data_IF_984625164327
#
_entry.id   IF_984625164327
#
_cell.length_a   1.000
_cell.length_b   1.000
_cell.length_c   1.000
_cell.angle_alpha   90.00
_cell.angle_beta   90.00
_cell.angle_gamma   90.00
#
_symmetry.space_group_name_H-M   'P 1'
#
loop_
_entity.id
_entity.type
_entity.pdbx_description
1 polymer ?
#
# COMPACT_ATOMS: atom_id res chain seq x y z
N UNK A 1 -18.38 -7.19 -22.31
CA UNK A 1 -17.10 -7.54 -21.51
C UNK A 1 -17.97 -7.60 -20.20
N UNK A 2 -18.05 -8.75 -19.71
CA UNK A 2 -18.52 -9.24 -17.95
C UNK A 2 -17.84 -9.05 -16.96
N UNK A 3 -18.25 -8.30 -16.16
CA UNK A 3 -17.03 -7.57 -15.18
C UNK A 3 -16.80 -8.81 -14.18
N UNK A 4 -16.01 -9.74 -14.26
CA UNK A 4 -15.79 -11.19 -13.82
C UNK A 4 -15.90 -10.64 -11.73
N UNK A 5 -15.48 -9.58 -11.67
CA UNK A 5 -15.96 -9.66 -9.95
C UNK A 5 -17.26 -9.04 -9.72
N UNK A 6 -18.21 -8.54 -10.98
CA UNK A 6 -19.21 -7.99 -10.98
C UNK A 6 -20.38 -9.78 -10.80
N UNK A 7 -19.77 -10.42 -11.48
CA UNK A 7 -20.40 -12.11 -11.63
C UNK A 7 -19.74 -12.67 -9.96
N UNK A 8 -18.81 -12.55 -9.75
CA UNK A 8 -18.59 -13.31 -8.85
C UNK A 8 -19.49 -12.58 -7.38
N UNK A 9 -19.45 -11.15 -7.32
CA UNK A 9 -20.26 -10.44 -6.25
C UNK A 9 -21.54 -11.34 -6.70
N UNK A 10 -22.04 -11.01 -7.87
CA UNK A 10 -23.81 -11.25 -8.10
C UNK A 10 -23.87 -12.69 -7.33
N UNK A 11 -23.16 -14.11 -7.98
CA UNK A 11 -23.26 -15.28 -7.27
C UNK A 11 -23.84 -15.64 -5.83
N UNK A 12 -22.36 -14.89 -4.96
CA UNK A 12 -22.62 -15.07 -3.70
C UNK A 12 -23.73 -14.16 -3.08
N UNK A 13 -24.09 -12.81 -3.73
CA UNK A 13 -25.12 -11.96 -3.01
C UNK A 13 -26.43 -12.44 -3.52
N UNK A 14 -26.69 -13.53 -4.17
CA UNK A 14 -28.37 -13.86 -4.32
C UNK A 14 -28.38 -14.63 -2.75
N UNK A 15 -27.73 -15.45 -2.49
CA UNK A 15 -27.59 -16.35 -0.87
C UNK A 15 -27.49 -15.80 -0.11
N UNK A 16 -27.38 -14.09 -0.02
CA UNK A 16 -27.33 -13.41 1.63
C UNK A 16 -28.45 -12.57 1.45
N UNK A 17 -29.21 -11.93 0.46
CA UNK A 17 -29.72 -11.25 0.29
C UNK A 17 -31.14 -11.85 1.14
N UNK A 18 -31.71 -11.40 2.57
CA UNK A 18 -32.95 -12.02 2.84
C UNK A 18 -34.20 -11.72 2.00
N UNK A 19 -34.38 -12.49 1.62
CA UNK A 19 -35.91 -12.62 0.83
C UNK A 19 -37.04 -12.46 1.18
N UNK A 20 -37.10 -12.07 2.77
CA UNK A 20 -38.48 -11.56 3.13
C UNK A 20 -38.29 -10.09 3.22
N UNK A 21 -36.80 -9.45 3.31
CA UNK A 21 -37.12 -7.65 3.39
C UNK A 21 -36.51 -7.25 2.19
N UNK A 22 -35.61 -8.45 1.09
CA UNK A 22 -35.15 -8.10 -0.13
C UNK A 22 -33.94 -7.01 -0.30
N UNK A 23 -33.64 -7.03 1.40
CA UNK A 23 -32.51 -6.17 1.45
C UNK A 23 -31.37 -7.07 2.21
N UNK A 24 -30.17 -6.46 1.84
CA UNK A 24 -28.85 -6.63 2.73
C UNK A 24 -28.47 -6.09 3.65
N UNK A 25 -28.00 -6.67 4.51
CA UNK A 25 -27.53 -5.78 5.84
C UNK A 25 -25.96 -5.18 5.35
N UNK A 26 -25.92 -4.41 6.20
CA UNK A 26 -24.32 -3.84 5.88
C UNK A 26 -23.32 -4.64 6.45
N UNK A 27 -22.92 -5.47 7.62
CA UNK A 27 -22.51 -6.66 8.00
C UNK A 27 -22.23 -7.71 6.76
N UNK A 28 -23.56 -8.26 6.17
CA UNK A 28 -23.38 -9.15 5.51
C UNK A 28 -22.80 -8.56 3.61
N UNK A 29 -22.30 -7.09 3.54
CA UNK A 29 -22.18 -6.08 2.93
C UNK A 29 -20.95 -6.42 2.79
N UNK A 30 -20.31 -6.58 4.34
CA UNK A 30 -18.85 -6.50 4.11
C UNK A 30 -17.85 -7.63 3.85
N UNK A 31 -18.83 -8.73 3.62
CA UNK A 31 -18.04 -10.02 2.66
C UNK A 31 -17.72 -10.02 0.79
N UNK A 32 -18.24 -8.74 0.73
CA UNK A 32 -17.71 -7.83 -0.76
C UNK A 32 -16.85 -7.44 -0.56
N UNK A 33 -15.97 -7.08 0.42
CA UNK A 33 -14.46 -6.44 0.85
C UNK A 33 -13.78 -6.79 -0.25
N UNK A 34 -12.54 -5.79 -0.28
CA UNK A 34 -11.49 -6.39 -1.29
C UNK A 34 -11.02 -7.52 -0.95
N UNK A 35 -10.45 -7.48 0.38
CA UNK A 35 -9.97 -8.50 1.55
C UNK A 35 -10.83 -9.94 0.51
N UNK A 36 -11.57 -10.25 1.43
CA UNK A 36 -12.85 -10.99 1.17
C UNK A 36 -12.76 -11.63 -0.32
N UNK A 37 -12.93 -10.85 -1.01
CA UNK A 37 -12.86 -10.64 -2.23
C UNK A 37 -11.74 -11.57 -3.39
N UNK A 38 -10.81 -11.39 -3.09
CA UNK A 38 -9.76 -11.62 -3.48
C UNK A 38 -8.95 -12.75 -3.40
N UNK A 39 -9.55 -13.82 -2.39
CA UNK A 39 -9.10 -15.24 -2.14
C UNK A 39 -10.48 -15.77 -3.16
N UNK A 40 -11.38 -15.45 -2.91
CA UNK A 40 -12.63 -15.81 -4.16
C UNK A 40 -12.26 -15.83 -5.16
N UNK A 41 -11.61 -14.58 -6.30
CA UNK A 41 -11.75 -14.25 -7.41
C UNK A 41 -10.42 -15.08 -7.60
N UNK A 42 -9.32 -16.01 -6.81
CA UNK A 42 -8.39 -16.44 -7.06
C UNK A 42 -8.80 -17.96 -7.41
N UNK A 43 -10.19 -18.34 -6.43
CA UNK A 43 -10.56 -19.72 -7.10
C UNK A 43 -11.43 -19.87 -8.65
N UNK A 44 -11.54 -18.77 -8.43
CA UNK A 44 -12.21 -19.15 -10.39
C UNK A 44 -10.88 -18.97 -11.62
N UNK A 45 -11.37 -19.95 -12.26
CA UNK A 45 -9.99 -20.57 -13.15
C UNK A 45 -9.88 -19.28 -14.28
N UNK A 46 -10.29 -18.28 -14.51
CA UNK A 46 -9.91 -17.32 -14.90
C UNK A 46 -8.59 -16.28 -14.79
N UNK A 47 -9.20 -16.18 -13.01
CA UNK A 47 -7.47 -15.24 -12.66
C UNK A 47 -6.75 -16.26 -12.07
N UNK A 48 -6.99 -17.43 -12.10
CA UNK A 48 -6.14 -18.30 -11.77
C UNK A 48 -4.97 -18.23 -13.80
N UNK A 49 -5.65 -18.40 -14.78
CA UNK A 49 -4.90 -17.90 -15.94
C UNK A 49 -4.14 -17.00 -15.88
N UNK A 50 -4.73 -15.76 -15.42
CA UNK A 50 -4.36 -14.35 -15.65
C UNK A 50 -2.85 -14.36 -14.92
N UNK A 51 -3.40 -15.01 -13.42
CA UNK A 51 -1.85 -15.20 -12.53
C UNK A 51 -0.93 -15.89 -13.28
N UNK A 52 -1.26 -17.11 -13.85
CA UNK A 52 -0.39 -17.99 -14.97
C UNK A 52 0.26 -17.16 -15.49
N UNK A 53 -0.41 -16.64 -16.62
CA UNK A 53 0.02 -15.56 -17.80
C UNK A 53 0.90 -14.61 -17.10
N UNK A 54 0.55 -14.00 -16.16
CA UNK A 54 1.51 -12.46 -16.01
C UNK A 54 2.65 -13.28 -15.12
N UNK A 55 2.69 -14.35 -14.72
CA UNK A 55 4.06 -14.90 -13.87
C UNK A 55 4.45 -15.78 -15.00
N UNK A 56 4.11 -15.80 -15.75
CA UNK A 56 5.24 -15.82 -16.94
C UNK A 56 6.46 -15.10 -17.40
N UNK A 57 7.62 -15.59 -17.97
CA UNK A 57 9.16 -15.13 -18.56
C UNK A 57 8.35 -13.96 -19.77
N UNK A 58 7.24 -14.61 -20.30
CA UNK A 58 7.10 -13.55 -21.59
C UNK A 58 5.80 -12.73 -21.05
N UNK A 59 6.00 -12.70 -20.09
CA UNK A 59 5.24 -11.09 -19.30
C UNK A 59 5.89 -10.03 -18.61
N UNK A 60 7.11 -10.54 -18.49
CA UNK A 60 7.70 -9.95 -17.37
C UNK A 60 8.10 -8.46 -17.70
N UNK A 61 8.18 -7.73 -18.97
CA UNK A 61 7.60 -6.44 -19.22
C UNK A 61 6.60 -5.39 -19.53
N UNK A 62 5.52 -6.75 -19.35
CA UNK A 62 4.31 -6.05 -18.91
C UNK A 62 3.92 -6.02 -17.52
N UNK A 63 4.44 -7.05 -17.01
CA UNK A 63 4.51 -6.26 -15.35
C UNK A 63 5.05 -5.64 -15.06
N UNK A 64 6.44 -5.40 -15.21
CA UNK A 64 7.50 -4.67 -15.27
C UNK A 64 6.69 -2.52 -15.52
N UNK A 65 5.77 -2.77 -16.71
CA UNK A 65 5.30 -1.56 -17.36
C UNK A 65 4.35 -1.66 -15.62
N UNK A 66 3.41 -2.47 -15.32
CA UNK A 66 1.90 -2.23 -14.53
C UNK A 66 2.75 -1.93 -13.55
N UNK A 67 4.02 -2.47 -12.58
CA UNK A 67 4.30 -2.29 -11.36
C UNK A 67 5.19 -0.95 -11.11
N UNK A 68 5.48 -0.28 -12.55
CA UNK A 68 5.70 0.97 -12.43
C UNK A 68 5.52 2.61 -12.72
N UNK A 69 3.68 1.95 -13.40
CA UNK A 69 3.27 2.87 -13.74
C UNK A 69 1.72 2.92 -13.14
N UNK A 70 1.28 2.13 -12.97
CA UNK A 70 -0.29 1.53 -12.53
C UNK A 70 -0.40 1.05 -11.33
N UNK A 71 0.48 0.24 -10.27
CA UNK A 71 -0.19 -0.54 -9.10
C UNK A 71 -0.48 0.74 -8.21
N UNK A 72 -1.22 0.47 -7.34
CA UNK A 72 -1.89 1.18 -6.64
C UNK A 72 -2.51 2.91 -7.17
N UNK A 73 -2.49 3.15 -8.21
CA UNK A 73 -3.01 3.99 -8.82
C UNK A 73 -4.37 3.43 -9.93
N UNK A 74 -5.63 3.97 -9.75
CA UNK A 74 -6.70 4.05 -10.23
C UNK A 74 -7.04 4.91 -11.50
N UNK A 75 -6.12 6.24 -11.21
CA UNK A 75 -6.33 6.89 -12.37
C UNK A 75 -5.62 6.86 -13.73
N UNK A 76 -5.60 8.08 -14.63
CA UNK A 76 -5.29 7.57 -16.33
C UNK A 76 -3.79 8.10 -16.40
N UNK A 77 -3.97 6.97 -17.16
CA UNK A 77 -1.79 7.30 -17.70
C UNK A 77 -2.37 6.96 -19.35
N UNK A 78 -1.27 7.99 -19.90
CA UNK A 78 -0.77 8.48 -20.84
C UNK A 78 0.48 7.67 -21.58
N UNK A 79 0.37 6.53 -21.92
CA UNK A 79 1.57 5.83 -23.15
C UNK A 79 2.08 6.00 -24.58
N UNK A 80 2.80 7.09 -24.67
CA UNK A 80 3.25 7.40 -25.96
C UNK A 80 3.85 6.39 -26.81
N UNK A 81 4.86 5.38 -26.04
CA UNK A 81 5.61 4.86 -26.42
C UNK A 81 4.96 3.38 -27.30
N UNK A 82 4.95 3.08 -28.69
CA UNK A 82 4.01 1.98 -28.91
C UNK A 82 4.69 0.55 -28.67
N UNK A 83 6.18 0.45 -28.19
CA UNK A 83 6.09 -0.72 -27.70
C UNK A 83 5.96 -1.19 -25.93
N UNK A 84 5.59 0.32 -25.04
CA UNK A 84 4.80 0.30 -23.68
C UNK A 84 3.26 -0.12 -24.15
N UNK A 85 2.56 0.81 -25.37
CA UNK A 85 1.50 0.56 -25.63
C UNK A 85 1.01 -1.31 -25.71
N UNK A 86 1.82 -1.68 -27.01
CA UNK A 86 1.69 -3.33 -26.50
C UNK A 86 1.84 -3.61 -25.72
N UNK A 87 2.55 -3.70 -24.82
CA UNK A 87 2.62 -4.17 -23.26
C UNK A 87 1.29 -3.85 -22.86
N UNK A 88 0.87 -2.43 -22.66
CA UNK A 88 -0.05 -2.05 -21.61
C UNK A 88 -1.78 -2.95 -23.01
N UNK A 89 -2.01 -2.90 -23.76
CA UNK A 89 -2.68 -3.80 -24.84
C UNK A 89 -2.95 -5.71 -24.07
N UNK A 90 -1.63 -5.71 -24.20
CA UNK A 90 -1.55 -7.59 -23.39
C UNK A 90 -2.53 -7.20 -22.45
N UNK A 91 -1.89 -6.62 -21.27
CA UNK A 91 -2.47 -6.47 -19.72
C UNK A 91 -3.81 -6.19 -19.51
N UNK A 92 -4.50 -5.07 -20.59
CA UNK A 92 -5.83 -4.99 -21.24
C UNK A 92 -6.64 -6.39 -21.97
N UNK A 93 -5.57 -7.03 -22.83
CA UNK A 93 -5.98 -8.54 -23.29
C UNK A 93 -6.20 -9.34 -21.61
N UNK A 94 -5.35 -9.29 -20.84
CA UNK A 94 -5.54 -10.16 -19.74
C UNK A 94 -6.52 -9.44 -18.73
N UNK A 95 -7.27 -8.77 -19.07
CA UNK A 95 -8.08 -7.90 -17.94
C UNK A 95 -7.87 -7.00 -16.77
N UNK A 96 -6.62 -6.50 -16.64
CA UNK A 96 -5.67 -6.07 -15.82
C UNK A 96 -5.99 -4.40 -16.31
N UNK A 97 -5.96 -3.81 -17.53
CA UNK A 97 -6.28 -2.28 -17.48
C UNK A 97 -7.43 -2.44 -18.67
N UNK A 98 -7.89 -0.89 -18.51
CA UNK A 98 -8.92 -0.84 -19.31
C UNK A 98 -7.89 0.75 -20.29
N UNK A 99 -8.28 0.05 -21.69
CA UNK A 99 -7.59 1.19 -22.83
C UNK A 99 -9.08 1.90 -22.79
N UNK A 100 -9.06 3.21 -22.50
CA UNK A 100 -9.93 4.37 -22.87
C UNK A 100 -10.23 5.15 -23.98
N UNK A 101 -9.31 5.32 -24.08
CA UNK A 101 -8.98 6.18 -25.83
C UNK A 101 -7.22 6.05 -26.33
N UNK A 102 -7.43 5.43 -27.75
CA UNK A 102 -5.41 5.80 -28.15
C UNK A 102 -4.62 5.10 -27.13
N UNK A 103 -3.65 6.44 -26.74
CA UNK A 103 -2.70 5.78 -25.83
C UNK A 103 -3.20 6.02 -23.74
N UNK A 104 -4.61 6.24 -23.42
CA UNK A 104 -4.82 6.13 -22.43
C UNK A 104 -5.44 5.11 -21.90
N UNK A 105 -4.95 4.77 -20.89
CA UNK A 105 -5.00 3.59 -19.92
C UNK A 105 -4.98 3.68 -18.50
N UNK A 106 -6.49 2.95 -17.51
CA UNK A 106 -6.28 2.84 -16.26
C UNK A 106 -6.62 1.39 -16.24
N UNK A 107 -6.28 1.17 -14.39
CA UNK A 107 -6.20 -0.44 -13.88
C UNK A 107 -8.20 -0.40 -13.89
N UNK A 108 -8.38 -1.67 -14.32
CA UNK A 108 -9.72 -2.10 -14.76
C UNK A 108 -10.65 -1.83 -13.31
N UNK A 109 -9.75 -2.15 -12.20
CA UNK A 109 -11.16 -1.83 -11.13
C UNK A 109 -10.19 -1.63 -9.73
N UNK A 110 -10.21 -1.40 -8.48
CA UNK A 110 -9.83 -1.82 -7.72
C UNK A 110 -9.31 -2.67 -6.67
N UNK A 111 -10.47 -4.01 -7.01
CA UNK A 111 -10.10 -5.28 -6.92
C UNK A 111 -9.39 -5.99 -7.85
N UNK A 112 -9.34 -5.48 -9.19
CA UNK A 112 -7.99 -6.26 -9.98
C UNK A 112 -6.46 -5.60 -9.74
N UNK A 113 -6.33 -4.00 -8.86
CA UNK A 113 -5.67 -3.12 -8.17
C UNK A 113 -4.86 -4.81 -7.04
N UNK A 114 -5.51 -4.78 -6.00
CA UNK A 114 -5.55 -5.30 -4.84
C UNK A 114 -5.00 -6.72 -5.34
N UNK A 115 -5.59 -7.78 -5.87
CA UNK A 115 -5.80 -8.68 -6.42
C UNK A 115 -4.07 -8.71 -7.35
N UNK A 116 -3.86 -8.00 -7.55
CA UNK A 116 -1.93 -7.76 -8.46
C UNK A 116 -1.09 -7.42 -7.58
N UNK A 117 -1.49 -7.01 -6.57
CA UNK A 117 -0.67 -6.57 -5.66
C UNK A 117 -0.53 -7.27 -4.48
N UNK A 118 -1.56 -8.39 -4.58
CA UNK A 118 -1.40 -9.53 -3.33
C UNK A 118 -0.75 -10.94 -4.17
N UNK A 119 -1.18 -11.37 -5.54
CA UNK A 119 -0.77 -12.44 -6.04
C UNK A 119 -0.05 -12.32 -6.93
N UNK A 120 0.86 -11.24 -7.60
CA UNK A 120 0.78 -11.24 -8.92
C UNK A 120 2.54 -10.66 -8.77
N UNK A 121 2.17 -9.14 -7.74
CA UNK A 121 3.87 -8.64 -7.27
C UNK A 121 4.48 -9.26 -6.56
N UNK A 122 4.24 -10.01 -5.18
CA UNK A 122 5.05 -10.25 -4.33
C UNK A 122 5.65 -12.00 -5.02
N UNK A 123 5.13 -12.67 -6.08
CA UNK A 123 5.22 -13.80 -6.74
C UNK A 123 6.62 -13.16 -8.25
N UNK A 124 5.82 -12.28 -8.40
CA UNK A 124 6.95 -12.57 -9.42
C UNK A 124 8.66 -11.75 -9.16
N UNK A 125 8.16 -10.89 -7.93
CA UNK A 125 9.31 -9.99 -7.56
C UNK A 125 9.87 -10.76 -5.76
N UNK A 126 10.11 -11.65 -5.33
CA UNK A 126 10.05 -12.65 -4.23
C UNK A 126 11.27 -11.69 -2.80
N UNK A 127 12.05 -10.94 -3.82
CA UNK A 127 13.39 -10.70 -3.18
C UNK A 127 12.41 -9.61 -1.47
N UNK A 128 12.94 -10.35 -0.45
CA UNK A 128 12.28 -10.08 0.63
C UNK A 128 13.90 -10.67 1.99
N UNK A 129 13.61 -10.28 3.12
CA UNK A 129 14.59 -10.79 4.27
C UNK A 129 14.44 -12.02 4.46
N UNK A 130 14.99 -13.34 4.42
CA UNK A 130 15.15 -14.35 4.66
C UNK A 130 15.14 -14.51 6.26
N UNK A 131 15.65 -13.79 7.08
CA UNK A 131 15.55 -13.85 8.78
C UNK A 131 14.50 -14.18 9.10
N UNK A 132 14.10 -14.67 10.16
CA UNK A 132 13.29 -14.56 11.11
C UNK A 132 12.37 -12.66 11.46
N UNK A 133 11.56 -12.35 11.60
CA UNK A 133 10.80 -11.22 11.69
C UNK A 133 11.33 -10.73 13.12
N UNK A 134 12.12 -8.92 13.84
CA UNK A 134 12.42 -8.52 14.77
C UNK A 134 10.92 -9.02 15.75
N UNK A 135 11.24 -9.22 17.00
CA UNK A 135 10.43 -9.24 18.02
C UNK A 135 10.41 -8.76 18.62
N UNK A 136 9.68 -7.81 19.57
CA UNK A 136 9.55 -7.36 20.57
C UNK A 136 9.91 -8.11 22.03
N UNK A 137 10.52 -7.86 23.36
CA UNK A 137 10.28 -8.42 24.46
C UNK A 137 8.82 -8.70 24.92
N UNK A 138 8.49 -9.59 24.65
CA UNK A 138 6.95 -10.62 24.51
C UNK A 138 6.83 -11.10 23.81
N UNK A 139 7.28 -11.09 22.42
CA UNK A 139 6.95 -11.69 21.34
C UNK A 139 5.97 -11.32 20.25
N UNK A 140 5.52 -10.19 20.44
CA UNK A 140 4.82 -9.29 19.30
C UNK A 140 6.01 -8.74 18.41
N UNK A 141 5.53 -8.68 16.82
CA UNK A 141 6.45 -8.11 16.06
C UNK A 141 7.29 -6.18 16.44
N UNK A 142 8.45 -6.49 16.03
CA UNK A 142 9.02 -5.10 15.84
C UNK A 142 8.36 -4.35 15.11
N UNK A 143 7.90 -3.79 15.36
CA UNK A 143 7.16 -2.75 13.70
C UNK A 143 8.18 -2.01 13.07
N UNK A 144 8.70 -1.11 13.62
CA UNK A 144 9.80 -0.03 13.77
C UNK A 144 10.85 -0.92 13.01
N UNK A 145 11.59 -1.34 13.72
CA UNK A 145 12.97 -2.66 13.01
C UNK A 145 12.14 -3.53 11.81
N UNK A 146 11.13 -4.03 11.69
CA UNK A 146 10.51 -4.34 10.72
C UNK A 146 10.72 -3.16 9.54
N UNK A 147 10.14 -2.45 9.86
CA UNK A 147 10.08 -1.24 8.74
C UNK A 147 11.96 -0.95 8.20
N UNK A 148 12.57 -0.38 8.82
CA UNK A 148 13.87 -0.47 9.06
C UNK A 148 14.16 -1.86 7.68
N UNK A 149 13.93 -2.46 8.26
CA UNK A 149 14.71 -3.75 7.27
C UNK A 149 14.22 -3.98 6.09
N UNK A 150 12.72 -4.02 5.87
CA UNK A 150 12.33 -4.13 4.87
C UNK A 150 12.29 -2.50 3.51
N UNK A 151 13.51 -1.83 4.42
CA UNK A 151 13.07 -0.38 2.86
C UNK A 151 14.86 -0.80 2.16
N UNK A 152 16.00 -2.19 2.96
CA UNK A 152 17.24 -2.68 2.23
C UNK A 152 16.60 -3.62 1.10
N UNK A 153 15.36 -4.05 0.89
CA UNK A 153 14.60 -4.57 0.05
C UNK A 153 13.74 -3.85 -1.10
N UNK A 154 13.85 -2.59 -0.87
CA UNK A 154 13.30 -1.74 -2.24
C UNK A 154 13.57 -1.69 -2.99
N UNK A 155 12.77 -2.01 -4.55
CA UNK A 155 13.71 -1.61 -5.68
C UNK A 155 13.98 -0.01 -5.97
N UNK A 156 15.42 0.15 -5.53
CA UNK A 156 15.80 1.32 -5.66
C UNK A 156 15.62 2.39 -7.47
N UNK A 157 15.60 1.50 -8.08
CA UNK A 157 15.29 1.84 -9.75
C UNK A 157 14.47 2.43 -9.72
N UNK A 158 13.20 1.26 -9.05
CA UNK A 158 11.82 2.13 -8.99
C UNK A 158 11.19 3.47 -8.06
N UNK A 159 11.62 2.72 -7.04
CA UNK A 159 11.60 4.85 -6.22
C UNK A 159 12.48 5.63 -7.01
N UNK A 160 13.72 5.70 -7.30
CA UNK A 160 14.38 6.66 -8.37
C UNK A 160 13.67 6.98 -9.29
N UNK A 161 12.73 6.28 -9.98
CA UNK A 161 12.08 6.84 -11.28
C UNK A 161 10.36 7.16 -10.98
N UNK A 162 9.86 6.78 -9.64
CA UNK A 162 8.63 7.20 -9.53
C UNK A 162 8.80 8.70 -9.46
N UNK A 163 9.21 9.91 -9.45
CA UNK A 163 9.42 11.08 -9.25
C UNK A 163 9.14 11.27 -11.09
N UNK A 164 8.91 10.61 -11.69
CA UNK A 164 9.33 10.92 -13.61
C UNK A 164 7.53 9.86 -13.97
N UNK A 165 7.39 9.29 -13.33
CA UNK A 165 6.61 7.70 -13.67
C UNK A 165 5.28 7.56 -13.05
N UNK A 166 5.48 7.62 -11.54
CA UNK A 166 4.40 7.55 -10.99
C UNK A 166 4.64 8.62 -9.73
N UNK A 167 4.16 9.52 -9.49
CA UNK A 167 4.21 10.97 -9.24
C UNK A 167 3.10 11.99 -8.56
N UNK A 168 3.37 12.54 -7.80
CA UNK A 168 2.07 13.85 -7.51
C UNK A 168 3.20 14.95 -7.23
N UNK A 169 2.67 16.32 -7.28
CA UNK A 169 3.29 17.67 -7.37
C UNK A 169 3.55 18.06 -5.58
N UNK A 170 4.25 18.00 -5.20
CA UNK A 170 4.71 18.36 -3.77
C UNK A 170 4.15 19.11 -3.42
N UNK A 171 3.16 20.47 -4.08
CA UNK A 171 2.72 21.63 -4.10
C UNK A 171 3.21 22.72 -3.87
N UNK A 172 2.32 23.57 -3.11
CA UNK A 172 3.16 25.37 -3.26
C UNK A 172 4.31 25.58 -2.06
N UNK A 173 4.05 24.60 -1.30
CA UNK A 173 4.50 25.21 0.66
C UNK A 173 5.95 23.97 0.51
N UNK A 174 5.83 22.83 0.32
CA UNK A 174 6.53 21.78 0.34
C UNK A 174 7.83 22.27 -0.86
N UNK A 175 9.36 22.28 -0.10
CA UNK A 175 10.44 22.43 -0.90
C UNK A 175 10.84 21.00 -1.16
N UNK A 176 11.43 20.57 -2.54
CA UNK A 176 12.05 19.78 -2.85
C UNK A 176 13.41 19.65 -3.67
N UNK A 177 14.40 19.81 -3.72
CA UNK A 177 15.52 20.56 -4.52
C UNK A 177 15.77 21.70 -4.40
N UNK A 178 15.05 22.79 -3.30
CA UNK A 178 14.73 24.32 -3.67
C UNK A 178 13.58 24.67 -4.10
N UNK A 179 12.74 23.91 -4.84
CA UNK A 179 11.56 24.31 -5.94
C UNK A 179 10.48 23.72 -5.28
N UNK A 180 9.26 24.64 -5.52
CA UNK A 180 7.68 24.13 -5.23
C UNK A 180 6.92 23.17 -6.45
N UNK A 181 5.90 22.76 -6.47
CA UNK A 181 5.34 21.68 -7.51
C UNK A 181 6.58 20.67 -8.02
N UNK A 182 6.91 20.58 -7.42
CA UNK A 182 7.92 19.26 -7.70
C UNK A 182 7.70 18.00 -8.34
N UNK A 183 7.77 17.11 -9.28
CA UNK A 183 7.21 16.03 -8.72
C UNK A 183 7.60 15.22 -7.90
N UNK A 184 7.34 14.37 -7.38
CA UNK A 184 7.83 13.39 -6.40
C UNK A 184 7.43 12.00 -6.55
N UNK A 185 7.65 11.13 -5.64
CA UNK A 185 7.14 9.91 -6.03
C UNK A 185 5.83 9.72 -5.03
N UNK A 186 4.68 9.67 -5.49
CA UNK A 186 3.32 9.08 -4.95
C UNK A 186 3.30 8.15 -3.98
N UNK A 187 2.57 8.08 -2.90
CA UNK A 187 2.09 7.16 -1.86
C UNK A 187 1.96 5.56 -2.57
N UNK A 188 1.08 5.33 -3.00
CA UNK A 188 1.19 4.41 -4.04
C UNK A 188 2.44 3.49 -3.93
N UNK A 189 3.62 4.05 -4.71
CA UNK A 189 4.94 3.47 -5.21
C UNK A 189 5.69 3.05 -3.70
N UNK A 190 5.62 3.59 -2.76
CA UNK A 190 6.12 3.03 -0.83
C UNK A 190 4.85 2.20 -0.63
N UNK A 191 3.87 2.04 -1.01
CA UNK A 191 2.99 1.42 -0.52
C UNK A 191 2.74 0.06 -0.84
N UNK A 192 3.24 0.10 -2.19
CA UNK A 192 3.30 -1.18 -3.33
C UNK A 192 4.24 -1.30 -2.84
N UNK A 193 5.97 -1.23 -2.45
CA UNK A 193 6.83 -2.02 -2.16
C UNK A 193 6.97 -2.22 -1.04
N UNK A 194 6.44 -1.01 0.17
CA UNK A 194 5.77 -2.16 1.35
C UNK A 194 5.77 -2.84 1.52
N UNK A 195 4.20 -3.34 0.91
CA UNK A 195 3.14 -4.42 1.31
C UNK A 195 4.17 -5.52 0.25
N UNK A 196 4.53 -5.83 -1.30
CA UNK A 196 5.60 -6.68 -1.24
C UNK A 196 6.34 -6.98 -0.77
N UNK A 197 7.16 -6.77 0.03
CA UNK A 197 8.33 -7.04 1.02
C UNK A 197 7.59 -8.07 1.96
N UNK A 198 6.40 -7.08 2.89
CA UNK A 198 6.22 -7.50 4.04
C UNK A 198 5.22 -9.08 3.63
N UNK A 199 4.53 -8.84 2.40
CA UNK A 199 3.94 -10.01 2.21
C UNK A 199 5.02 -10.95 1.39
N UNK A 200 6.12 -11.03 1.02
CA UNK A 200 7.12 -12.01 0.65
C UNK A 200 8.07 -12.65 2.36
N UNK A 201 7.87 -11.45 3.39
CA UNK A 201 8.52 -12.02 4.32
C UNK A 201 7.69 -12.51 5.04
N UNK A 202 6.61 -11.70 5.99
CA UNK A 202 5.77 -11.61 7.29
C UNK A 202 4.56 -13.16 7.00
N UNK A 203 4.29 -13.07 5.84
CA UNK A 203 3.05 -14.42 5.62
C UNK A 203 4.25 -15.62 5.25
N UNK A 204 4.86 -15.69 4.32
CA UNK A 204 5.53 -16.72 4.11
C UNK A 204 6.64 -17.18 5.68
N UNK A 205 6.87 -16.85 6.51
CA UNK A 205 7.66 -17.47 7.40
C UNK A 205 7.20 -17.33 8.83
N UNK A 206 6.07 -16.46 8.97
CA UNK A 206 5.17 -15.95 10.37
C UNK A 206 4.06 -16.59 10.27
N UNK A 207 3.00 -17.23 9.12
CA UNK A 207 1.61 -16.88 8.63
C UNK A 207 0.93 -15.25 9.06
N UNK A 208 1.45 -14.42 8.90
CA UNK A 208 0.78 -12.98 8.92
C UNK A 208 0.07 -12.87 7.50
N UNK A 209 -1.15 -12.35 7.42
CA UNK A 209 -1.84 -11.97 6.25
C UNK A 209 -1.46 -10.47 6.47
N UNK A 210 -1.20 -9.64 5.08
CA UNK A 210 -0.73 -8.27 4.82
C UNK A 210 -1.58 -8.06 3.58
N UNK A 211 -2.49 -6.71 4.63
CA UNK A 211 -3.65 -6.31 3.46
C UNK A 211 -3.47 -4.96 3.26
N UNK A 212 -3.88 -4.59 2.29
CA UNK A 212 -3.95 -2.91 1.21
C UNK A 212 -4.86 -2.75 1.24
N UNK A 213 -5.37 -1.47 1.83
CA UNK A 213 -6.95 -1.08 1.50
C UNK A 213 -8.02 -1.71 2.06
N UNK A 214 -7.23 -1.61 3.77
CA UNK A 214 -8.83 -2.18 4.12
C UNK A 214 -9.94 -1.15 5.10
N UNK A 215 -10.83 -1.43 4.50
CA UNK A 215 -12.09 -0.94 4.01
C UNK A 215 -12.50 -1.01 5.52
N UNK A 216 -13.28 0.40 6.11
CA UNK A 216 -13.55 0.45 7.63
C UNK A 216 -15.27 0.96 7.80
N UNK A 217 -15.97 0.75 8.72
CA UNK A 217 -17.02 1.32 8.76
C UNK A 217 -17.11 2.99 9.98
N UNK A 218 -17.57 3.86 9.07
CA UNK A 218 -17.76 5.03 9.90
C UNK A 218 -18.76 5.32 9.15
N UNK A 219 -19.91 6.17 9.79
CA UNK A 219 -21.41 6.52 9.50
C UNK A 219 -21.47 7.02 8.07
N UNK A 220 -20.92 7.71 7.88
CA UNK A 220 -21.39 8.21 6.17
C UNK A 220 -19.96 8.37 5.54
N UNK A 221 -18.62 8.51 5.80
CA UNK A 221 -17.67 8.39 4.86
C UNK A 221 -16.98 7.50 4.65
N UNK A 222 -16.40 7.19 3.26
CA UNK A 222 -15.50 5.75 3.04
C UNK A 222 -14.24 6.18 3.55
N UNK A 223 -14.22 5.30 4.33
CA UNK A 223 -12.48 5.29 5.16
C UNK A 223 -11.74 4.40 4.41
N UNK A 224 -10.44 3.79 4.35
CA UNK A 224 -9.68 2.75 4.37
C UNK A 224 -7.88 2.84 4.79
N UNK A 225 -7.55 2.20 5.47
CA UNK A 225 -6.01 2.21 5.84
C UNK A 225 -5.42 1.39 4.95
N UNK A 226 -3.67 2.18 4.32
CA UNK A 226 -3.22 1.35 3.45
C UNK A 226 -2.37 0.22 3.82
N UNK A 227 -2.20 -0.05 4.91
CA UNK A 227 -1.53 -1.57 5.22
C UNK A 227 -2.38 -2.04 6.50
N UNK A 228 -2.80 -3.40 6.40
CA UNK A 228 -3.15 -3.98 8.05
C UNK A 228 -2.22 -5.24 8.11
N UNK A 229 -1.70 -5.39 9.02
CA UNK A 229 -1.15 -6.71 9.24
C UNK A 229 -1.80 -7.56 10.31
N UNK A 230 -2.42 -8.78 9.85
CA UNK A 230 -3.16 -9.39 10.90
C UNK A 230 -2.49 -10.77 11.24
N UNK A 231 -2.68 -11.59 12.48
CA UNK A 231 -2.79 -12.68 12.83
C UNK A 231 -3.64 -13.31 13.22
N UNK A 232 -4.03 -14.54 12.82
CA UNK A 232 -5.21 -15.71 12.97
C UNK A 232 -6.80 -14.80 12.97
N UNK A 233 -6.67 -13.77 11.99
CA UNK A 233 -7.85 -13.01 11.32
C UNK A 233 -7.88 -11.84 12.11
N UNK A 234 -7.16 -11.56 13.14
CA UNK A 234 -7.61 -10.14 14.26
C UNK A 234 -6.20 -9.37 13.37
N UNK A 235 -6.54 -8.06 13.11
CA UNK A 235 -6.09 -6.73 12.90
C UNK A 235 -4.64 -6.56 14.25
N UNK A 236 -3.55 -7.17 13.86
CA UNK A 236 -2.39 -6.52 15.27
C UNK A 236 -2.01 -5.08 14.93
N UNK A 237 -1.92 -4.75 13.58
CA UNK A 237 -1.11 -3.88 12.78
C UNK A 237 -1.89 -2.88 12.01
N UNK A 238 -1.89 -1.68 12.63
CA UNK A 238 -2.21 -0.93 11.31
C UNK A 238 -1.58 0.41 10.75
N UNK A 239 -1.30 0.68 9.43
CA UNK A 239 0.11 1.28 9.05
C UNK A 239 -0.79 2.29 8.18
N UNK A 240 -1.01 3.34 8.15
CA UNK A 240 -1.23 5.11 7.83
C UNK A 240 -0.44 5.56 6.52
N UNK A 241 0.19 5.34 5.43
CA UNK A 241 0.85 5.57 4.88
C UNK A 241 1.34 7.69 4.43
N UNK A 242 2.16 8.02 4.06
CA UNK A 242 2.03 9.36 3.20
C UNK A 242 3.28 9.15 2.76
N UNK A 243 3.47 10.15 1.58
CA UNK A 243 4.49 10.65 0.97
C UNK A 243 4.74 12.15 1.11
N UNK A 244 5.44 12.55 0.70
CA UNK A 244 5.63 14.37 0.55
C UNK A 244 4.78 15.00 0.52
N UNK A 245 4.38 15.84 1.02
CA UNK A 245 3.16 16.69 1.90
C UNK A 245 3.54 17.34 2.62
N UNK A 246 2.65 18.34 2.38
CA UNK A 246 2.21 19.31 3.92
C UNK A 246 2.21 18.80 5.63
N UNK A 247 2.60 19.89 6.11
CA UNK A 247 2.49 19.28 7.58
C UNK A 247 0.83 19.10 7.60
N UNK A 248 -0.12 19.55 7.56
CA UNK A 248 -1.50 19.48 7.34
C UNK A 248 -1.94 18.27 7.15
N UNK A 249 -1.33 17.52 6.10
CA UNK A 249 -1.55 16.73 5.30
C UNK A 249 -0.63 15.15 6.39
N UNK A 250 0.35 15.60 6.80
CA UNK A 250 0.44 14.59 8.57
C UNK A 250 -0.40 14.55 9.13
N UNK A 251 -0.57 16.07 10.01
CA UNK A 251 -1.84 16.13 11.26
C UNK A 251 -3.03 15.30 10.86
N UNK A 252 -3.69 15.18 9.15
CA UNK A 252 -4.67 14.86 8.34
C UNK A 252 -4.50 12.98 8.81
N UNK A 253 -3.27 12.58 8.76
CA UNK A 253 -2.56 11.48 8.86
C UNK A 253 -2.66 10.72 10.10
N UNK A 254 -2.33 11.33 10.79
CA UNK A 254 -2.39 11.27 12.31
C UNK A 254 -3.86 10.56 13.01
N UNK A 255 -4.62 11.65 12.68
CA UNK A 255 -6.13 11.77 13.07
C UNK A 255 -6.84 10.57 12.29
N UNK A 256 -6.53 10.51 11.01
CA UNK A 256 -6.59 9.08 10.69
C UNK A 256 -6.46 7.84 11.20
N UNK A 257 -5.27 7.81 11.64
CA UNK A 257 -4.37 6.82 12.15
C UNK A 257 -5.41 6.39 13.93
N UNK A 258 -5.31 7.25 14.33
CA UNK A 258 -6.21 7.14 15.45
C UNK A 258 -7.50 6.28 15.59
N UNK A 259 -8.44 7.33 14.42
CA UNK A 259 -9.61 6.75 14.06
C UNK A 259 -9.10 5.25 13.62
N UNK A 260 -8.78 5.14 12.66
CA UNK A 260 -8.17 3.47 12.60
C UNK A 260 -7.97 2.70 13.22
N UNK A 261 -7.28 2.93 14.33
CA UNK A 261 -6.74 2.15 15.52
C UNK A 261 -7.75 1.65 16.36
N UNK A 262 -8.29 2.46 16.57
CA UNK A 262 -10.26 2.29 17.14
C UNK A 262 -10.75 1.80 16.42
N UNK A 263 -11.23 1.90 14.98
CA UNK A 263 -12.18 1.21 14.47
C UNK A 263 -11.87 -0.65 14.23
N UNK A 264 -10.31 -1.12 14.06
CA UNK A 264 -9.39 -2.47 13.83
C UNK A 264 -9.35 -2.76 15.04
N UNK A 265 -9.72 -2.51 16.23
CA UNK A 265 -9.09 -2.48 17.63
C UNK A 265 -7.62 -3.15 17.84
N UNK A 266 -7.09 -2.50 17.08
CA UNK A 266 -5.72 -2.72 16.35
C UNK A 266 -4.16 -2.65 17.60
N UNK A 267 -3.71 -3.40 18.17
CA UNK A 267 -2.29 -3.42 18.93
C UNK A 267 -1.84 -2.22 18.61
N UNK A 268 -1.09 -2.03 17.71
CA UNK A 268 -0.28 -1.14 17.12
C UNK A 268 -0.70 -0.41 15.87
N UNK A 269 -0.24 1.04 15.74
CA UNK A 269 -0.98 1.66 14.55
C UNK A 269 0.28 3.02 14.36
N UNK A 270 0.63 2.95 13.50
CA UNK A 270 1.60 4.16 12.83
C UNK A 270 1.58 4.33 11.28
N UNK A 271 2.10 5.62 11.62
CA UNK A 271 2.06 6.91 10.65
C UNK A 271 3.24 6.56 10.26
N UNK A 272 3.37 6.27 9.00
CA UNK A 272 4.34 6.17 7.95
C UNK A 272 4.71 7.16 6.76
N UNK A 273 5.92 8.14 7.15
CA UNK A 273 5.69 9.04 6.11
C UNK A 273 7.22 9.05 5.44
N UNK A 274 7.05 8.86 4.05
CA UNK A 274 8.18 8.67 2.96
C UNK A 274 8.16 10.23 2.60
N UNK A 275 9.12 11.15 2.94
CA UNK A 275 9.64 12.55 1.89
C UNK A 275 11.06 12.94 1.51
N UNK A 276 10.78 13.84 0.65
CA UNK A 276 11.91 14.30 -0.42
C UNK A 276 12.02 15.65 -0.12
N UNK A 277 11.58 16.16 0.66
CA UNK A 277 11.18 17.47 1.28
C UNK A 277 12.63 17.57 1.98
N UNK A 278 12.92 18.74 1.69
CA UNK A 278 14.55 19.58 1.68
C UNK A 278 14.48 19.91 3.13
N UNK A 279 15.86 19.43 3.64
CA UNK A 279 15.97 19.33 5.48
C UNK A 279 14.90 18.65 6.19
N UNK A 280 14.33 17.97 5.73
CA UNK A 280 13.12 17.63 6.89
C UNK A 280 13.33 16.57 7.37
N UNK A 281 15.04 16.00 7.81
CA UNK A 281 15.44 14.96 8.57
C UNK A 281 15.82 15.83 9.74
N UNK A 282 16.49 17.21 9.61
CA UNK A 282 16.55 18.38 10.58
C UNK A 282 15.80 18.68 11.43
N UNK A 283 14.31 19.02 11.19
CA UNK A 283 12.85 19.38 11.53
C UNK A 283 11.63 18.97 11.32
N UNK A 284 11.53 17.39 11.69
CA UNK A 284 10.39 16.88 11.04
C UNK A 284 9.46 17.01 11.63
N UNK A 285 8.16 16.76 11.62
CA UNK A 285 7.02 17.22 12.39
C UNK A 285 6.33 16.30 13.34
N UNK A 286 6.62 16.59 14.80
CA UNK A 286 5.93 15.57 15.25
C UNK A 286 4.26 15.62 15.87
N UNK A 287 3.92 14.38 16.12
CA UNK A 287 2.68 14.43 16.87
C UNK A 287 2.85 15.04 18.32
N UNK A 288 2.04 15.35 18.93
CA UNK A 288 1.75 15.62 20.24
C UNK A 288 1.45 14.52 21.55
N UNK A 289 2.29 14.71 22.14
CA UNK A 289 2.19 13.84 23.69
C UNK A 289 0.73 13.11 23.52
N UNK A 290 -0.49 14.23 23.58
CA UNK A 290 -1.86 13.26 23.59
C UNK A 290 -2.43 12.47 22.73
N UNK A 291 -1.73 13.11 21.25
CA UNK A 291 -1.63 11.91 19.81
C UNK A 291 -0.83 10.31 20.04
N UNK A 292 0.44 10.91 20.88
CA UNK A 292 0.92 9.68 21.35
C UNK A 292 0.51 8.60 22.31
N UNK A 293 0.22 8.97 23.20
CA UNK A 293 -0.43 8.67 24.30
C UNK A 293 -2.14 7.54 24.00
N UNK A 294 -2.45 8.03 23.05
CA UNK A 294 -3.68 7.52 21.92
C UNK A 294 -3.44 6.54 21.43
N UNK A 295 -2.08 6.53 21.25
CA UNK A 295 -1.10 5.33 20.27
C UNK A 295 -1.10 5.75 18.99
N UNK A 296 -0.82 6.79 18.56
CA UNK A 296 -0.30 7.02 17.24
C UNK A 296 1.13 7.30 17.32
N UNK A 297 1.70 6.08 16.84
CA UNK A 297 3.13 6.32 16.13
C UNK A 297 3.73 6.53 15.07
N UNK A 298 4.32 7.04 14.93
CA UNK A 298 5.19 8.34 13.93
C UNK A 298 6.45 7.34 13.48
N UNK A 299 6.63 7.86 12.24
CA UNK A 299 8.37 7.33 11.42
C UNK A 299 8.29 8.12 10.53
N UNK A 300 9.15 8.78 10.20
CA UNK A 300 9.53 9.80 9.10
C UNK A 300 10.71 8.67 8.09
N UNK A 301 10.38 8.53 7.04
CA UNK A 301 12.04 8.60 6.49
C UNK A 301 12.16 9.60 4.98
N UNK A 302 13.22 10.39 5.87
CA UNK A 302 13.16 11.23 4.48
C UNK A 302 14.51 10.08 3.83
N UNK A 303 14.19 10.50 2.05
CA UNK A 303 15.25 9.91 1.29
C UNK A 303 15.39 11.23 0.10
N UNK A 304 17.02 10.89 -0.01
CA UNK A 304 17.46 11.65 -1.59
C UNK A 304 16.76 10.91 -3.02
N UNK A 305 16.55 11.80 -4.25
CA UNK A 305 16.03 11.74 -5.58
C UNK A 305 16.19 10.15 -5.72
N UNK A 306 17.91 9.60 -5.24
CA UNK A 306 17.87 8.52 -5.61
C UNK A 306 17.75 7.22 -4.72
N UNK A 307 17.60 7.34 -3.77
CA UNK A 307 17.45 6.22 -2.50
C UNK A 307 18.37 5.63 -2.27
N UNK A 308 19.39 6.58 -2.38
CA UNK A 308 21.26 5.85 -1.26
C UNK A 308 21.47 6.72 -0.38
N UNK A 309 20.41 7.66 -0.22
CA UNK A 309 20.69 8.11 1.30
C UNK A 309 19.00 8.37 2.03
N UNK A 310 19.16 7.51 3.15
CA UNK A 310 17.55 7.47 4.11
C UNK A 310 17.76 7.81 5.19
N UNK A 311 17.28 8.95 5.67
CA UNK A 311 16.93 9.11 7.31
C UNK A 311 16.07 9.05 7.67
N UNK A 312 16.36 8.38 9.21
CA UNK A 312 14.94 7.96 9.81
C UNK A 312 14.68 9.06 11.03
N UNK A 313 13.67 9.58 11.54
CA UNK A 313 13.07 9.54 12.63
C UNK A 313 11.78 9.22 13.19
N UNK A 314 11.70 9.19 14.19
CA UNK A 314 10.78 8.05 15.10
C UNK A 314 10.59 8.35 16.09
N UNK A 315 8.94 8.35 16.79
CA UNK A 315 8.51 8.63 17.89
C UNK A 315 7.56 7.67 18.28
N UNK A 316 7.42 6.80 19.34
CA UNK A 316 6.41 5.98 19.28
C UNK A 316 6.51 5.36 20.91
N UNK A 317 5.45 4.70 21.44
CA UNK A 317 4.92 4.09 22.61
C UNK A 317 5.63 2.02 23.06
N UNK A 318 6.62 2.29 23.51
CA UNK A 318 7.13 0.90 23.85
C UNK A 318 6.79 0.97 24.81
N UNK A 319 5.85 -0.38 25.39
CA UNK A 319 5.69 -0.76 26.71
C UNK A 319 5.62 0.22 27.90
N UNK A 320 4.52 1.37 27.62
CA UNK A 320 3.92 2.44 27.98
C UNK A 320 4.78 3.56 27.98
N UNK A 321 6.52 3.45 27.79
CA UNK A 321 7.18 4.45 27.49
C UNK A 321 7.14 4.93 26.61
N UNK A 322 7.98 6.25 26.41
CA UNK A 322 7.99 7.33 24.76
C UNK A 322 9.26 7.03 24.76
N UNK A 323 9.45 6.48 23.69
CA UNK A 323 10.65 6.48 22.59
C UNK A 323 10.63 7.73 21.46
N UNK A 324 11.86 7.48 21.26
CA UNK A 324 12.54 8.46 20.47
C UNK A 324 13.59 8.04 19.59
N UNK A 325 13.96 8.34 18.22
CA UNK A 325 14.83 8.33 17.04
C UNK A 325 15.15 9.66 16.70
N UNK A 326 16.37 10.37 16.74
CA UNK A 326 16.57 11.76 15.87
C UNK A 326 17.52 11.00 14.54
N UNK A 327 17.37 11.45 13.14
CA UNK A 327 17.97 11.03 12.42
C UNK A 327 18.86 10.43 12.15
N UNK A 328 18.42 9.35 12.35
CA UNK A 328 19.52 8.09 12.27
C UNK A 328 19.19 7.97 10.91
N UNK A 329 20.82 7.34 10.08
CA UNK A 329 20.80 6.84 8.76
C UNK A 329 20.54 5.43 8.34
N UNK A 330 19.90 5.36 7.57
CA UNK A 330 20.14 4.28 7.75
C UNK A 330 20.32 3.66 6.54
N UNK A 331 20.88 2.26 6.66
CA UNK A 331 21.50 1.06 5.56
C UNK A 331 19.73 0.73 4.75
N UNK A 332 20.06 0.98 3.09
CA UNK A 332 19.13 0.46 2.16
C UNK A 332 19.85 0.01 0.93
#
# INVERSE_FOLDING_TARGET
MICLCGRSIHEDLRSKVNDSTNCLDYDTWQDFSIDNQNERMFSYHTFRRMVDSLLSESATDAVNLLRTYFIGYLGVISISDMEKQRLADFLTAEGVLIRLDGSKYCMASAFIDSFVRRYIIPSKYPHAPSESPPKKRGGSLDILEIMKIALRFFDKNLIMQAGSRSYKGSGKTVKVMGDCNVSVPRESVYDAELMRVLTNWLNKTEEYEIIGQWHLREREDHKYSDIVIKKAGNPTVVIELLATGSQTSIKGHISKTLTYKRLLPAEEAWVVHFTCEDDYFKYPYWQTNAELDQGANLVHFWHDRSFNTVRMNARWKDSGNTQRIDNELLTV
#
